data_IF_700618823785
#
_entry.id   IF_700618823785
#
_cell.length_a   1.000
_cell.length_b   1.000
_cell.length_c   1.000
_cell.angle_alpha   90.00
_cell.angle_beta   90.00
_cell.angle_gamma   90.00
#
_symmetry.space_group_name_H-M   'P 1'
#
loop_
_entity.id
_entity.type
_entity.pdbx_description
1 polymer ?
#
# COMPACT_ATOMS: atom_id res chain seq x y z
N UNK A 1 7.57 25.11 9.96
CA UNK A 1 7.85 24.51 10.58
C UNK A 1 9.38 23.74 10.66
N UNK A 2 9.85 23.63 11.79
CA UNK A 2 11.32 23.24 11.37
C UNK A 2 11.46 21.89 10.79
N UNK A 3 12.50 21.37 9.95
CA UNK A 3 12.42 20.10 9.32
C UNK A 3 12.39 19.03 10.97
N UNK A 4 12.78 19.00 11.78
CA UNK A 4 12.77 18.28 13.10
C UNK A 4 11.65 18.37 13.31
N UNK A 5 10.27 18.82 13.72
CA UNK A 5 8.82 19.36 14.05
C UNK A 5 8.04 18.56 12.75
N UNK A 6 8.77 18.71 11.38
CA UNK A 6 7.82 17.76 10.96
C UNK A 6 7.92 15.87 11.20
N UNK A 7 9.68 15.86 11.16
CA UNK A 7 9.70 14.26 11.77
C UNK A 7 9.08 14.16 12.66
N UNK A 8 8.96 15.09 13.60
CA UNK A 8 8.62 14.80 14.96
C UNK A 8 6.97 14.16 14.79
N UNK A 9 6.66 15.03 14.36
CA UNK A 9 4.94 15.32 13.78
C UNK A 9 4.55 13.72 12.98
N UNK A 10 5.29 13.62 11.79
CA UNK A 10 5.36 12.28 10.92
C UNK A 10 5.42 10.83 12.46
N UNK A 11 6.14 10.81 13.15
CA UNK A 11 6.70 10.06 14.14
C UNK A 11 5.36 9.77 14.32
N UNK A 12 5.07 10.98 15.61
CA UNK A 12 4.04 11.35 16.25
C UNK A 12 2.97 10.24 15.41
N UNK A 13 2.45 10.72 14.24
CA UNK A 13 1.58 10.63 13.66
C UNK A 13 1.64 8.94 13.26
N UNK A 14 2.66 8.33 12.93
CA UNK A 14 2.71 6.90 13.07
C UNK A 14 2.75 5.93 14.14
N UNK A 15 3.03 6.87 14.98
CA UNK A 15 2.61 6.13 16.97
C UNK A 15 1.14 6.18 16.85
N UNK A 16 0.63 7.12 16.43
CA UNK A 16 -0.94 7.10 17.06
C UNK A 16 -1.96 6.81 15.78
N UNK A 17 -1.40 6.19 14.81
CA UNK A 17 -2.14 5.36 14.24
C UNK A 17 -1.67 4.05 14.57
N UNK A 18 -1.52 3.85 16.30
CA UNK A 18 -1.34 2.60 16.26
C UNK A 18 -2.07 2.93 17.62
N UNK A 19 -2.66 3.85 18.31
CA UNK A 19 -2.97 4.17 19.25
C UNK A 19 -4.62 4.06 19.17
N UNK A 20 -5.17 4.15 17.84
CA UNK A 20 -6.73 4.27 17.41
C UNK A 20 -6.65 2.62 16.97
N UNK A 21 -6.01 1.89 17.17
CA UNK A 21 -6.07 0.25 17.03
C UNK A 21 -5.46 -0.65 17.03
N UNK A 22 -5.81 -1.03 18.68
CA UNK A 22 -5.21 -1.74 19.35
C UNK A 22 -5.43 -2.86 19.20
N UNK A 23 -6.01 -3.37 18.61
CA UNK A 23 -6.73 -4.86 18.27
C UNK A 23 -5.97 -5.14 16.84
N UNK A 24 -4.92 -4.91 16.11
CA UNK A 24 -4.30 -4.97 15.20
C UNK A 24 -2.90 -5.47 15.75
N UNK A 25 -2.11 -6.61 15.19
CA UNK A 25 -1.05 -7.51 15.64
C UNK A 25 0.24 -6.33 14.41
N UNK A 26 0.93 -5.84 15.73
CA UNK A 26 2.22 -5.56 14.81
C UNK A 26 2.47 -5.77 13.81
N UNK A 27 3.20 -6.80 13.24
CA UNK A 27 3.21 -7.88 12.06
C UNK A 27 2.70 -7.10 10.96
N UNK A 28 1.16 -7.13 10.83
CA UNK A 28 0.31 -6.48 9.93
C UNK A 28 0.95 -5.02 9.43
N UNK A 29 0.73 -4.11 10.67
CA UNK A 29 0.80 -3.07 10.40
C UNK A 29 2.66 -2.52 9.77
N UNK A 30 4.07 -3.24 10.55
CA UNK A 30 5.17 -2.78 10.05
C UNK A 30 5.00 -3.82 8.56
N UNK A 31 4.51 -4.80 7.95
CA UNK A 31 4.35 -5.39 7.17
C UNK A 31 3.49 -4.82 5.87
N UNK A 32 2.54 -3.82 5.90
CA UNK A 32 1.76 -2.83 5.49
C UNK A 32 2.43 -2.22 4.86
N UNK A 33 3.78 -1.22 5.74
CA UNK A 33 4.27 -0.57 5.48
C UNK A 33 5.85 -0.97 4.69
N UNK A 34 6.21 -2.12 5.12
CA UNK A 34 7.52 -2.24 4.62
C UNK A 34 6.66 -2.54 2.63
N UNK A 35 6.04 -3.59 2.61
CA UNK A 35 5.62 -4.21 1.83
C UNK A 35 5.33 -3.24 0.71
N UNK A 36 4.49 -1.80 0.98
CA UNK A 36 3.98 -0.89 0.79
C UNK A 36 5.24 -0.19 0.05
N UNK A 37 6.36 0.06 0.81
CA UNK A 37 7.55 0.72 0.30
C UNK A 37 8.45 0.45 -1.06
N UNK A 38 8.63 -1.63 -0.20
CA UNK A 38 9.28 -1.99 -1.73
C UNK A 38 8.38 -2.24 -2.59
N UNK A 39 7.08 -2.20 -2.85
CA UNK A 39 6.23 -2.63 -3.82
C UNK A 39 6.44 -1.23 -4.96
N UNK A 40 6.35 0.04 -4.26
CA UNK A 40 6.75 1.16 -4.81
C UNK A 40 7.79 1.30 -5.28
N UNK A 41 9.07 0.98 -4.61
CA UNK A 41 10.11 1.18 -5.61
C UNK A 41 10.87 0.14 -6.64
N UNK A 42 9.70 -1.60 -6.69
CA UNK A 42 10.14 -2.40 -7.68
C UNK A 42 9.15 -1.44 -8.39
N UNK A 43 8.06 -1.28 -8.52
CA UNK A 43 7.31 -0.55 -9.62
C UNK A 43 7.88 0.68 -10.05
N UNK A 44 8.32 1.76 -9.11
CA UNK A 44 9.26 2.80 -10.39
C UNK A 44 10.25 1.60 -11.19
N UNK A 45 11.26 0.71 -10.54
CA UNK A 45 12.11 0.27 -11.48
C UNK A 45 11.90 -0.08 -13.01
N UNK A 46 10.69 -0.97 -12.58
CA UNK A 46 9.48 -1.96 -13.36
C UNK A 46 8.45 -1.35 -14.78
N UNK A 47 8.65 0.01 -14.33
CA UNK A 47 7.59 1.47 -15.04
C UNK A 47 8.86 1.92 -15.78
N UNK A 48 10.31 2.03 -15.79
CA UNK A 48 10.90 2.45 -16.17
C UNK A 48 11.35 1.32 -17.34
N UNK A 49 11.47 0.36 -17.01
CA UNK A 49 12.24 -0.61 -17.64
C UNK A 49 11.41 -1.37 -18.70
N UNK A 50 9.64 -0.53 -18.44
CA UNK A 50 8.91 -0.99 -19.74
C UNK A 50 9.04 -0.11 -20.27
N UNK A 51 9.24 1.24 -20.02
CA UNK A 51 9.55 2.31 -20.73
C UNK A 51 11.04 2.17 -22.09
N UNK A 52 11.36 1.45 -21.78
CA UNK A 52 12.57 1.24 -22.53
C UNK A 52 12.19 0.11 -23.24
N UNK A 53 11.28 -0.58 -23.29
CA UNK A 53 10.44 -1.63 -24.27
C UNK A 53 9.99 -1.00 -25.73
N UNK A 54 9.35 0.54 -25.76
CA UNK A 54 9.08 1.13 -26.84
C UNK A 54 10.19 0.86 -27.23
N UNK A 55 11.32 -0.14 -27.49
CA UNK A 55 12.54 0.34 -28.78
C UNK A 55 11.93 -1.03 -29.14
N UNK A 56 10.54 -1.70 -28.90
CA UNK A 56 10.14 -2.89 -30.01
C UNK A 56 8.18 -2.66 -30.32
N UNK A 57 8.20 -1.27 -30.18
CA UNK A 57 7.35 -0.62 -30.79
C UNK A 57 6.41 -0.72 -30.21
N UNK A 58 5.71 -1.08 -28.59
CA UNK A 58 4.57 -1.45 -27.79
C UNK A 58 4.13 0.06 -27.30
N UNK A 59 3.13 0.23 -28.14
CA UNK A 59 2.42 1.38 -27.28
C UNK A 59 2.11 1.34 -26.15
N UNK A 60 1.24 0.10 -26.18
CA UNK A 60 0.58 -0.15 -24.81
C UNK A 60 1.34 -0.33 -23.58
N UNK A 61 2.48 -0.89 -23.65
CA UNK A 61 3.32 -0.97 -22.68
C UNK A 61 3.95 0.43 -21.92
N UNK A 62 3.94 1.30 -22.83
CA UNK A 62 4.32 2.87 -22.41
C UNK A 62 3.23 3.34 -21.56
N UNK A 63 1.87 3.00 -22.03
CA UNK A 63 1.24 3.74 -20.90
C UNK A 63 1.39 2.58 -19.75
N UNK A 64 0.84 1.56 -19.74
CA UNK A 64 1.24 1.33 -18.99
C UNK A 64 2.38 0.75 -17.77
N UNK A 65 3.38 1.25 -18.30
CA UNK A 65 4.40 2.09 -17.58
C UNK A 65 4.57 3.20 -17.19
N UNK A 66 3.82 4.22 -17.49
CA UNK A 66 3.37 5.36 -16.85
C UNK A 66 2.63 5.41 -15.54
N UNK A 67 1.31 4.57 -15.95
CA UNK A 67 0.54 4.39 -14.83
C UNK A 67 1.18 3.50 -14.00
N UNK A 68 2.10 2.64 -14.10
CA UNK A 68 2.87 2.29 -12.58
C UNK A 68 3.83 3.30 -12.48
N UNK A 69 4.49 3.53 -12.98
CA UNK A 69 5.26 5.34 -12.65
C UNK A 69 4.40 5.67 -11.31
N UNK A 70 3.42 6.21 -11.81
CA UNK A 70 2.37 7.17 -11.14
C UNK A 70 1.76 6.58 -9.54
N UNK A 71 1.41 5.37 -9.96
CA UNK A 71 1.40 3.94 -8.93
C UNK A 71 2.09 4.09 -8.05
N UNK A 72 3.41 3.79 -8.63
CA UNK A 72 4.53 3.34 -7.53
C UNK A 72 4.69 4.68 -6.82
N UNK A 73 4.95 6.06 -7.45
CA UNK A 73 5.03 7.01 -6.74
C UNK A 73 4.08 7.28 -5.95
N UNK A 74 2.63 7.41 -5.84
CA UNK A 74 1.67 7.38 -4.92
C UNK A 74 1.82 6.31 -3.49
N UNK A 75 2.06 5.07 -3.71
CA UNK A 75 2.24 4.12 -2.83
C UNK A 75 3.60 4.78 -1.84
N UNK A 76 4.59 5.01 -2.29
CA UNK A 76 5.56 5.87 -1.36
C UNK A 76 5.31 6.79 -0.84
N UNK A 77 4.42 7.33 -1.59
CA UNK A 77 4.07 8.86 -1.20
C UNK A 77 3.20 8.27 0.61
N UNK A 78 1.89 7.63 0.40
CA UNK A 78 1.00 7.09 1.14
C UNK A 78 1.89 6.09 2.24
N UNK A 79 2.66 5.09 2.16
CA UNK A 79 3.47 4.44 3.07
C UNK A 79 4.85 5.58 3.40
N UNK A 80 5.28 5.78 3.22
CA UNK A 80 6.91 6.70 3.83
C UNK A 80 6.52 8.36 3.53
N UNK A 81 5.95 9.05 3.44
CA UNK A 81 5.73 9.86 4.29
C UNK A 81 7.15 10.85 4.08
N UNK A 82 8.29 9.66 4.76
CA UNK A 82 9.09 10.35 5.85
C UNK A 82 10.29 10.28 4.19
N UNK A 83 9.91 9.69 3.50
CA UNK A 83 11.08 9.71 2.55
C UNK A 83 10.50 11.34 1.03
N UNK A 84 9.29 11.83 1.62
CA UNK A 84 8.68 13.25 0.72
C UNK A 84 8.98 14.26 1.72
N UNK A 85 9.70 14.51 2.78
CA UNK A 85 9.23 15.64 3.77
C UNK A 85 9.81 16.89 3.13
N UNK A 86 9.85 16.58 1.76
CA UNK A 86 10.35 18.07 0.71
C UNK A 86 9.09 18.47 0.51
N UNK A 87 7.34 17.86 0.19
CA UNK A 87 6.61 18.16 -0.72
C UNK A 87 5.41 18.16 0.25
N UNK A 88 5.76 19.63 0.81
CA UNK A 88 4.26 19.61 1.67
C UNK A 88 2.71 19.06 1.38
N UNK A 89 2.81 19.18 -0.15
CA UNK A 89 1.51 19.05 -0.94
C UNK A 89 1.25 17.50 -0.49
N UNK A 90 2.02 16.65 -0.80
CA UNK A 90 1.85 14.90 -0.45
C UNK A 90 1.31 14.87 1.19
N UNK A 91 1.64 15.44 1.86
CA UNK A 91 1.09 15.12 3.42
C UNK A 91 -0.21 15.54 3.64
N UNK A 92 -0.67 16.48 2.55
CA UNK A 92 -2.06 16.89 2.22
C UNK A 92 -3.04 15.56 1.46
N UNK A 93 -2.31 15.16 0.73
CA UNK A 93 -3.04 13.88 0.06
C UNK A 93 -2.51 12.80 1.10
N UNK A 94 -1.84 12.41 1.59
CA UNK A 94 -1.83 11.33 2.48
C UNK A 94 -3.19 11.55 3.96
N UNK A 95 -3.10 12.79 3.90
CA UNK A 95 -4.23 13.01 4.99
C UNK A 95 -5.55 13.03 4.36
N UNK A 96 -5.95 13.28 3.27
CA UNK A 96 -7.44 12.86 2.37
C UNK A 96 -7.48 11.26 2.05
N UNK A 97 -6.39 10.71 1.60
CA UNK A 97 -6.39 9.09 1.77
C UNK A 97 -6.32 8.94 2.91
N UNK A 98 -6.09 9.28 4.25
CA UNK A 98 -6.41 8.79 5.36
C UNK A 98 -7.43 8.75 5.85
N UNK A 99 -8.56 9.87 5.59
CA UNK A 99 -9.36 9.99 6.12
C UNK A 99 -10.51 8.73 5.52
N UNK A 100 -10.16 7.87 4.97
CA UNK A 100 -11.27 7.37 4.15
C UNK A 100 -10.86 5.74 4.58
N UNK A 101 -12.55 4.79 4.92
CA UNK A 101 -12.00 3.87 5.32
C UNK A 101 -11.11 2.63 5.09
N UNK A 102 -10.38 1.76 5.61
CA UNK A 102 -9.55 0.85 5.25
C UNK A 102 -10.38 -0.33 3.96
N UNK A 103 -11.45 -0.40 3.74
CA UNK A 103 -12.06 -1.14 2.52
C UNK A 103 -11.63 -0.76 1.29
N UNK A 104 -12.21 0.81 1.26
CA UNK A 104 -11.66 1.25 0.25
C UNK A 104 -10.79 1.74 -0.11
N UNK A 105 -9.29 1.98 0.48
CA UNK A 105 -7.90 2.10 0.67
C UNK A 105 -7.55 1.22 -0.45
N UNK A 106 -8.07 -0.43 0.92
CA UNK A 106 -7.94 -1.57 0.12
C UNK A 106 -8.11 -1.86 -1.16
N UNK A 107 -9.25 -2.09 -1.44
CA UNK A 107 -10.15 -1.82 -3.15
C UNK A 107 -9.52 -1.08 -4.08
N UNK A 108 -9.13 0.24 -3.73
CA UNK A 108 -8.65 1.17 -4.77
C UNK A 108 -6.90 0.76 -5.13
N UNK A 109 -6.41 0.04 -4.07
CA UNK A 109 -4.89 -0.44 -4.78
C UNK A 109 -4.90 -1.77 -5.20
N UNK A 110 -5.95 -3.09 -5.15
CA UNK A 110 -6.39 -4.15 -5.84
C UNK A 110 -6.87 -3.46 -7.31
N UNK A 111 -7.67 -2.63 -7.21
CA UNK A 111 -8.37 -2.31 -8.39
C UNK A 111 -7.59 -1.40 -9.48
N UNK A 112 -6.21 -0.74 -8.76
CA UNK A 112 -5.06 0.35 -9.17
C UNK A 112 -3.94 -0.85 -10.17
N UNK A 113 -3.93 -1.78 -9.21
CA UNK A 113 -2.51 -2.90 -9.47
C UNK A 113 -3.26 -3.88 -10.70
N UNK A 114 -4.97 -3.76 -10.89
CA UNK A 114 -5.31 -4.72 -12.19
C UNK A 114 -5.09 -3.75 -13.63
N UNK A 115 -5.56 -2.35 -13.13
CA UNK A 115 -5.16 -1.70 -14.97
C UNK A 115 -3.72 -1.70 -15.37
N UNK A 116 -2.20 -1.71 -15.00
CA UNK A 116 -0.83 -1.90 -15.70
C UNK A 116 -1.31 -3.54 -16.47
N UNK A 117 -1.85 -4.24 -14.98
CA UNK A 117 -1.49 -5.78 -15.94
C UNK A 117 -2.77 -6.22 -17.31
N UNK A 118 -3.67 -5.12 -17.30
CA UNK A 118 -4.66 -5.96 -18.39
C UNK A 118 -4.06 -5.09 -19.62
N UNK A 119 -3.27 -3.85 -19.83
CA UNK A 119 -2.53 -3.08 -20.55
C UNK A 119 -1.58 -3.60 -21.37
N UNK A 120 -1.09 -4.07 -20.44
CA UNK A 120 0.29 -4.98 -21.01
C UNK A 120 0.51 -6.11 -19.97
N UNK A 121 0.80 -7.67 -20.80
CA UNK A 121 0.65 -8.62 -19.79
C UNK A 121 2.48 -9.02 -20.41
N UNK A 122 3.33 -8.57 -19.13
CA UNK A 122 4.27 -8.77 -19.41
C UNK A 122 5.10 -9.32 -17.67
N UNK A 123 6.16 -10.19 -17.61
CA UNK A 123 6.71 -10.59 -16.86
C UNK A 123 6.77 -9.57 -15.50
N UNK A 124 7.36 -7.94 -16.03
CA UNK A 124 7.62 -7.01 -15.43
C UNK A 124 6.27 -6.25 -14.79
N UNK A 125 5.41 -6.06 -15.08
CA UNK A 125 4.00 -5.84 -15.25
C UNK A 125 3.49 -6.76 -13.98
N UNK A 126 3.51 -8.26 -14.28
CA UNK A 126 3.03 -9.20 -13.12
C UNK A 126 3.74 -8.74 -11.99
N UNK A 127 4.80 -8.74 -11.79
CA UNK A 127 6.00 -8.57 -10.69
C UNK A 127 5.35 -7.42 -10.02
N UNK A 128 4.89 -6.22 -10.63
CA UNK A 128 5.12 -4.85 -10.10
C UNK A 128 3.59 -4.86 -9.47
N UNK A 129 2.57 -5.25 -10.46
CA UNK A 129 1.27 -5.28 -10.29
C UNK A 129 1.05 -6.49 -8.84
N UNK A 130 1.96 -7.93 -8.56
CA UNK A 130 1.31 -8.66 -8.05
C UNK A 130 2.06 -8.10 -6.18
N UNK A 131 2.97 -7.41 -6.21
CA UNK A 131 3.51 -6.80 -5.03
C UNK A 131 2.20 -5.21 -4.97
N UNK A 132 1.69 -4.83 -5.61
CA UNK A 132 0.74 -4.00 -5.20
C UNK A 132 -0.67 -4.16 -4.89
N UNK A 133 -1.25 -5.40 -5.72
CA UNK A 133 -2.29 -6.29 -5.53
C UNK A 133 -1.70 -6.85 -3.57
N UNK A 134 -0.45 -7.45 -3.41
CA UNK A 134 -0.13 -7.63 -2.01
C UNK A 134 -0.29 -6.83 -1.13
N UNK A 135 0.09 -6.00 -1.35
CA UNK A 135 -0.24 -4.11 0.08
C UNK A 135 -1.55 -4.37 -0.10
N UNK A 136 -2.30 -3.94 -1.17
CA UNK A 136 -4.01 -4.46 -0.97
C UNK A 136 -4.75 -5.01 -0.15
N UNK A 137 -4.35 -6.50 -0.61
CA UNK A 137 -4.49 -7.36 0.26
C UNK A 137 -4.12 -7.64 1.73
N UNK A 138 -3.42 -6.54 1.94
CA UNK A 138 -2.48 -6.65 3.87
C UNK A 138 -3.77 -5.64 3.99
N UNK A 139 -4.02 -4.40 3.61
CA UNK A 139 -4.79 -3.37 3.75
C UNK A 139 -6.58 -3.88 3.91
N UNK A 140 -6.65 -5.09 3.25
CA UNK A 140 -8.44 -5.38 3.27
C UNK A 140 -8.11 -6.14 4.33
N UNK A 141 -7.21 -7.23 4.81
CA UNK A 141 -7.23 -7.84 6.19
C UNK A 141 -6.92 -6.86 7.73
N UNK A 142 -6.47 -5.81 7.34
CA UNK A 142 -6.65 -4.79 8.28
C UNK A 142 -8.14 -4.33 8.48
N UNK A 143 -8.66 -4.31 7.24
CA UNK A 143 -9.95 -3.75 6.92
C UNK A 143 -11.40 -4.69 7.69
N UNK A 144 -10.76 -6.25 8.24
CA UNK A 144 -11.31 -7.13 8.81
C UNK A 144 -11.41 -7.29 10.56
N UNK A 145 -10.88 -6.62 11.18
CA UNK A 145 -10.71 -6.66 12.46
C UNK A 145 -10.03 -7.88 13.23
N UNK A 146 -10.02 -8.00 14.15
CA UNK A 146 -9.59 -9.18 15.17
C UNK A 146 -10.21 -9.99 15.10
N UNK A 147 -9.48 -11.36 14.76
CA UNK A 147 -10.02 -12.33 14.77
C UNK A 147 -9.71 -13.02 16.04
N UNK A 148 -10.84 -13.28 16.83
CA UNK A 148 -10.55 -13.76 18.19
C UNK A 148 -9.40 -14.56 18.40
N UNK A 149 -9.44 -14.51 20.37
CA UNK A 149 -7.86 -15.02 20.38
C UNK A 149 -8.25 -16.93 20.18
N UNK A 150 -7.21 -17.61 19.99
CA UNK A 150 -7.40 -19.33 19.69
C UNK A 150 -8.22 -19.47 20.90
N UNK A 151 -8.12 -19.11 22.03
CA UNK A 151 -9.29 -19.59 23.53
C UNK A 151 -10.65 -18.88 23.50
N UNK A 152 -10.73 -17.80 23.24
CA UNK A 152 -12.12 -17.42 23.06
C UNK A 152 -12.58 -18.30 21.73
N UNK A 153 -11.92 -18.46 21.08
CA UNK A 153 -12.42 -19.43 19.41
C UNK A 153 -12.84 -20.65 19.83
N UNK A 154 -12.16 -21.23 20.99
CA UNK A 154 -12.69 -22.79 21.43
C UNK A 154 -13.50 -22.50 22.81
N UNK A 155 -13.49 -21.53 23.27
CA UNK A 155 -14.71 -21.30 24.45
C UNK A 155 -16.03 -20.63 23.45
N UNK A 156 -16.12 -20.36 22.34
CA UNK A 156 -17.38 -20.24 21.88
C UNK A 156 -17.68 -21.74 20.88
N UNK A 157 -16.61 -22.46 20.41
CA UNK A 157 -16.67 -23.89 19.62
C UNK A 157 -17.33 -25.06 20.83
N UNK A 158 -16.78 -24.99 21.81
CA UNK A 158 -17.12 -25.68 22.85
C UNK A 158 -18.36 -25.31 23.77
N UNK A 159 -19.05 -23.65 23.35
CA UNK A 159 -20.44 -23.42 23.89
C UNK A 159 -21.38 -24.31 23.14
N UNK A 160 -20.73 -24.49 22.07
CA UNK A 160 -21.92 -25.37 20.70
C UNK A 160 -21.73 -26.99 20.81
N UNK A 161 -21.24 -27.70 21.78
CA UNK A 161 -20.99 -28.99 21.41
C UNK A 161 -22.45 -29.54 22.52
N UNK A 162 -23.19 -29.89 21.84
CA UNK A 162 -24.84 -30.50 22.56
C UNK A 162 -24.46 -31.42 23.49
#
# INVERSE_FOLDING_TARGET
>A
MSMGDKVTNLWKRASDEGENRDEIPWHLKYGGRTLGTFAGIVNLFTGIWNGVGIIFLNTNCLFAGVIQLLLGFLLIALEAPCLCVFVDYMQHVSDVAESKPYWTRAFVYIVASLIPLFLCFGPSTFIASALIFGTGLLYGLMSIGKKASVDQMKTVASAFEP
#
